data_IF_861647898846
#
_entry.id   IF_861647898846
#
_cell.length_a   1.000
_cell.length_b   1.000
_cell.length_c   1.000
_cell.angle_alpha   90.00
_cell.angle_beta   90.00
_cell.angle_gamma   90.00
#
_symmetry.space_group_name_H-M   'P 1'
#
loop_
_entity.id
_entity.type
_entity.pdbx_description
1 polymer ?
#
# COMPACT_ATOMS: atom_id res chain seq x y z
N UNK A 1 2.10 38.49 10.68
CA UNK A 1 2.30 39.09 9.63
C UNK A 1 3.32 38.09 8.62
N UNK A 2 4.64 38.05 8.62
CA UNK A 2 5.65 37.43 8.04
C UNK A 2 5.99 36.45 8.04
N UNK A 3 5.04 35.87 9.53
CA UNK A 3 6.00 34.64 9.89
C UNK A 3 4.30 33.55 9.32
N UNK A 4 3.10 34.00 9.65
CA UNK A 4 2.17 33.72 9.28
C UNK A 4 1.72 33.19 8.09
N UNK A 5 2.23 34.42 7.08
CA UNK A 5 1.89 34.18 5.47
C UNK A 5 3.60 33.04 5.27
N UNK A 6 4.30 32.55 5.81
CA UNK A 6 5.26 31.43 5.50
C UNK A 6 4.86 29.88 5.83
N UNK A 7 3.93 30.23 7.25
CA UNK A 7 3.24 28.78 7.27
C UNK A 7 1.96 28.64 6.54
N UNK A 8 1.67 29.47 6.16
CA UNK A 8 0.11 29.71 4.76
C UNK A 8 0.84 29.27 3.64
N UNK A 9 1.91 29.87 3.55
CA UNK A 9 2.76 28.92 2.47
C UNK A 9 3.33 27.48 2.41
N UNK A 10 3.39 26.82 3.60
CA UNK A 10 3.79 25.83 3.85
C UNK A 10 2.78 24.68 3.97
N UNK A 11 1.62 25.32 4.20
CA UNK A 11 0.40 24.57 3.94
C UNK A 11 -0.17 24.21 2.90
N UNK A 12 -0.01 25.33 1.90
CA UNK A 12 -0.08 25.10 0.27
C UNK A 12 0.68 24.48 -0.16
N UNK A 13 2.13 24.37 -0.28
CA UNK A 13 3.16 23.62 -0.55
C UNK A 13 2.57 22.18 -0.11
N UNK A 14 2.44 22.00 1.11
CA UNK A 14 2.34 20.62 1.62
C UNK A 14 1.01 19.98 0.77
N UNK A 15 -0.21 21.01 0.69
CA UNK A 15 -1.42 19.99 0.14
C UNK A 15 -0.84 20.08 -1.14
N UNK A 16 -0.33 20.64 -1.98
CA UNK A 16 -0.02 20.72 -3.20
C UNK A 16 0.66 19.71 -3.22
N UNK A 17 1.78 19.26 -2.87
CA UNK A 17 2.76 17.64 -2.89
C UNK A 17 1.60 16.71 -2.60
N UNK A 18 0.92 16.50 -1.54
CA UNK A 18 0.48 15.39 -1.19
C UNK A 18 -0.81 15.36 -2.30
N UNK A 19 -1.44 16.18 -3.18
CA UNK A 19 -1.96 16.40 -3.47
C UNK A 19 -1.07 15.37 -5.50
N UNK A 20 -0.16 15.71 -5.55
CA UNK A 20 0.39 15.14 -6.47
C UNK A 20 0.98 13.20 -6.61
N UNK A 21 1.03 12.90 -5.16
CA UNK A 21 1.10 11.76 -4.73
C UNK A 21 0.63 10.45 -5.23
N UNK A 22 1.38 9.53 -6.51
CA UNK A 22 0.30 8.77 -6.90
C UNK A 22 -0.22 7.63 -6.15
N UNK A 23 0.88 7.18 -5.10
CA UNK A 23 1.28 6.11 -4.30
C UNK A 23 1.67 6.27 -3.03
N UNK A 24 0.63 5.42 -2.18
CA UNK A 24 0.66 5.30 -1.10
C UNK A 24 2.03 6.06 -0.26
N UNK A 25 2.84 5.29 -0.57
CA UNK A 25 4.51 5.75 -0.74
C UNK A 25 5.06 7.14 -0.61
N UNK A 26 4.61 7.41 -1.86
CA UNK A 26 4.74 8.73 -1.98
C UNK A 26 3.78 9.89 -0.82
N UNK A 27 2.96 9.80 -0.84
CA UNK A 27 1.91 10.64 0.26
C UNK A 27 2.79 10.73 1.39
N UNK A 28 2.63 9.46 1.55
CA UNK A 28 3.88 9.40 3.36
C UNK A 28 5.08 10.15 3.39
N UNK A 29 5.85 9.87 2.14
CA UNK A 29 7.20 10.87 2.10
C UNK A 29 6.92 12.49 2.23
N UNK A 30 6.29 12.42 1.23
CA UNK A 30 5.60 13.78 0.69
C UNK A 30 4.57 14.70 2.41
N UNK A 31 3.81 13.83 3.04
CA UNK A 31 3.53 14.25 4.40
C UNK A 31 4.71 14.78 5.48
N UNK A 32 5.39 13.58 5.41
CA UNK A 32 6.97 13.89 6.31
C UNK A 32 7.74 14.90 6.54
N UNK A 33 8.07 14.89 5.33
CA UNK A 33 8.77 15.81 4.43
C UNK A 33 8.28 17.20 4.53
N UNK A 34 7.20 17.42 4.13
CA UNK A 34 6.45 18.62 4.33
C UNK A 34 6.23 19.39 5.15
N UNK A 35 5.99 18.41 6.56
CA UNK A 35 5.83 18.61 7.94
C UNK A 35 6.86 18.78 8.47
N UNK A 36 8.13 18.31 8.28
CA UNK A 36 9.59 18.46 8.37
C UNK A 36 9.89 19.51 8.44
N UNK A 37 10.23 20.21 6.81
CA UNK A 37 10.35 21.38 6.70
C UNK A 37 9.23 22.60 6.90
N UNK A 38 7.61 22.43 7.40
CA UNK A 38 7.32 23.32 7.59
C UNK A 38 7.43 24.30 9.32
N UNK A 39 8.03 22.34 9.51
CA UNK A 39 8.11 23.20 11.54
C UNK A 39 9.49 23.19 12.05
N UNK A 40 10.51 23.36 10.60
CA UNK A 40 11.78 23.33 10.86
C UNK A 40 12.71 22.41 11.84
N UNK A 41 11.72 21.34 11.38
CA UNK A 41 12.61 20.09 11.99
C UNK A 41 13.56 19.22 11.19
N UNK A 42 14.18 18.82 11.68
CA UNK A 42 15.45 17.93 10.88
C UNK A 42 15.07 16.42 10.72
N UNK A 43 14.27 15.82 11.48
CA UNK A 43 13.32 14.38 11.44
C UNK A 43 12.10 14.75 11.26
N UNK A 44 11.37 13.46 10.23
CA UNK A 44 10.12 13.32 10.54
C UNK A 44 9.16 11.50 10.72
N UNK A 45 8.41 11.73 11.35
CA UNK A 45 8.03 10.47 10.89
C UNK A 45 6.29 10.28 10.88
N UNK A 46 5.94 9.33 9.81
CA UNK A 46 4.36 8.86 10.04
C UNK A 46 4.23 7.43 9.87
N UNK A 47 3.31 7.39 10.96
CA UNK A 47 3.13 6.50 11.82
C UNK A 47 1.77 6.19 11.31
N UNK A 48 1.39 4.74 11.82
CA UNK A 48 -0.28 4.11 11.46
C UNK A 48 -0.62 3.50 12.84
N UNK A 49 -1.55 3.18 13.12
CA UNK A 49 -2.19 2.39 14.31
C UNK A 49 -2.89 0.85 14.01
N UNK A 50 -2.13 -0.09 13.95
CA UNK A 50 -2.38 -1.44 13.98
C UNK A 50 -3.51 -2.11 14.90
N UNK A 51 -4.39 -1.34 15.04
CA UNK A 51 -5.64 -2.07 15.95
C UNK A 51 -5.75 -3.38 16.75
N UNK A 52 -5.90 -3.74 15.62
CA UNK A 52 -5.96 -5.25 15.89
C UNK A 52 -4.68 -5.94 16.53
N UNK A 53 -3.41 -5.16 15.71
CA UNK A 53 -1.82 -5.84 16.14
C UNK A 53 -1.49 -4.97 18.13
N UNK A 54 -2.42 -4.23 18.04
CA UNK A 54 -2.15 -3.23 19.47
C UNK A 54 -0.79 -2.35 19.06
N UNK A 55 -0.48 -2.01 17.97
CA UNK A 55 0.73 -1.46 17.67
C UNK A 55 0.46 -0.31 17.05
N UNK A 56 1.91 1.06 16.84
CA UNK A 56 1.79 1.89 16.22
C UNK A 56 2.93 1.39 15.14
N UNK A 57 2.92 1.40 13.69
CA UNK A 57 3.87 1.07 13.07
C UNK A 57 4.16 2.35 12.34
N UNK A 58 5.50 2.15 11.96
CA UNK A 58 6.25 3.40 11.34
C UNK A 58 5.82 2.99 9.85
N UNK A 59 5.49 4.35 8.87
CA UNK A 59 4.99 3.88 7.64
C UNK A 59 6.66 4.45 7.02
N UNK A 60 6.66 5.30 7.41
CA UNK A 60 8.04 6.49 6.42
C UNK A 60 8.73 7.14 7.87
N UNK A 61 10.11 7.18 7.19
CA UNK A 61 11.32 8.10 8.24
C UNK A 61 11.76 8.93 7.15
N UNK A 62 11.51 10.52 7.42
CA UNK A 62 12.67 10.97 6.92
C UNK A 62 13.20 12.86 7.31
N UNK A 63 13.56 12.62 6.40
CA UNK A 63 14.74 13.94 6.67
C UNK A 63 16.20 13.45 7.54
N UNK A 64 16.94 14.14 8.74
CA UNK A 64 17.65 13.29 9.10
C UNK A 64 17.77 12.22 10.13
N UNK A 65 17.81 11.32 9.06
CA UNK A 65 17.74 9.90 9.98
C UNK A 65 19.10 9.61 11.08
N UNK A 66 18.76 8.65 12.11
CA UNK A 66 19.93 8.11 12.78
C UNK A 66 20.38 6.73 12.42
N UNK A 67 21.56 6.62 12.82
CA UNK A 67 22.43 5.10 11.91
C UNK A 67 21.06 4.02 12.60
N UNK A 68 20.61 3.30 11.73
CA UNK A 68 19.64 1.90 11.43
C UNK A 68 18.40 2.62 11.31
N UNK A 69 17.91 3.83 10.99
CA UNK A 69 16.71 4.29 11.00
C UNK A 69 16.19 4.33 9.21
N UNK A 70 15.81 3.29 8.61
CA UNK A 70 15.31 3.05 7.38
C UNK A 70 13.94 4.52 6.84
N UNK A 71 14.40 4.21 5.74
CA UNK A 71 12.96 5.82 4.94
C UNK A 71 11.45 4.65 5.08
N UNK A 72 11.78 3.85 4.51
CA UNK A 72 10.37 2.50 4.67
C UNK A 72 10.31 1.40 5.33
N UNK A 73 10.44 1.66 6.95
CA UNK A 73 10.85 0.50 8.08
C UNK A 73 9.89 -0.99 7.53
N UNK A 74 10.39 -1.83 7.28
CA UNK A 74 9.12 -3.26 7.20
C UNK A 74 8.43 -3.56 8.67
N UNK A 75 9.65 -3.14 9.37
CA UNK A 75 9.22 -4.04 10.60
C UNK A 75 9.61 -2.77 12.42
N UNK A 76 9.55 -1.80 11.77
CA UNK A 76 9.87 -0.89 13.34
C UNK A 76 7.92 -0.55 13.43
N UNK A 77 7.74 -0.76 14.96
CA UNK A 77 6.59 -0.64 15.44
C UNK A 77 6.99 -0.42 16.88
N UNK A 78 5.88 -0.27 17.76
CA UNK A 78 5.78 0.38 19.39
C UNK A 78 4.48 -0.28 19.63
N UNK A 79 4.92 -1.34 20.48
CA UNK A 79 3.59 -1.38 21.24
C UNK A 79 2.83 -0.14 21.93
N UNK A 80 1.51 -0.50 22.10
CA UNK A 80 0.36 0.71 22.35
C UNK A 80 0.45 0.59 23.82
N UNK A 81 0.31 0.10 24.18
CA UNK A 81 0.79 -0.13 25.66
C UNK A 81 2.04 1.11 26.44
N UNK A 82 2.89 0.89 25.75
CA UNK A 82 4.19 1.42 25.77
C UNK A 82 3.64 3.00 26.10
N UNK A 83 2.56 3.12 25.04
CA UNK A 83 2.36 4.97 25.31
C UNK A 83 0.87 5.44 25.59
N UNK A 84 1.10 5.79 26.95
CA UNK A 84 -0.30 5.29 27.79
C UNK A 84 -1.15 6.48 27.46
N UNK A 85 -0.51 7.83 27.05
CA UNK A 85 -1.06 9.29 26.63
C UNK A 85 -2.02 8.74 24.87
N UNK A 86 -1.49 7.64 24.31
CA UNK A 86 -2.29 7.16 23.27
C UNK A 86 -3.17 6.51 23.52
N UNK A 87 -3.79 5.29 24.74
CA UNK A 87 -4.47 4.91 24.73
C UNK A 87 -5.83 5.84 25.44
N UNK A 88 -5.62 7.11 25.83
CA UNK A 88 -6.71 7.99 25.93
C UNK A 88 -7.61 8.29 25.01
N UNK A 89 -6.53 8.48 23.65
CA UNK A 89 -6.73 9.11 22.13
C UNK A 89 -7.66 8.09 21.38
N UNK A 90 -7.60 6.73 22.04
CA UNK A 90 -8.38 5.86 21.06
C UNK A 90 -9.38 5.57 21.78
N UNK A 91 -9.22 5.80 22.83
CA UNK A 91 -11.14 5.32 23.98
C UNK A 91 -12.00 6.14 23.40
N UNK A 92 -11.85 7.24 23.87
CA UNK A 92 -12.55 8.55 24.74
C UNK A 92 -12.96 9.68 23.63
N UNK A 93 -12.07 10.61 22.99
CA UNK A 93 -12.81 12.22 22.51
C UNK A 93 -13.13 11.70 21.20
N UNK A 94 -13.07 10.98 20.32
CA UNK A 94 -13.50 10.82 18.76
C UNK A 94 -14.88 10.36 18.96
N UNK A 95 -15.60 9.71 19.47
CA UNK A 95 -16.74 9.79 19.46
C UNK A 95 -17.37 11.48 19.86
N UNK A 96 -16.98 12.07 20.61
CA UNK A 96 -17.66 13.43 20.88
C UNK A 96 -17.11 14.46 19.75
N UNK A 97 -16.29 14.26 18.39
CA UNK A 97 -16.24 15.07 17.79
C UNK A 97 -15.32 16.29 18.12
N UNK A 98 -14.13 15.90 19.15
CA UNK A 98 -13.49 17.14 19.39
C UNK A 98 -11.86 16.81 18.30
N UNK A 99 -11.50 17.39 18.20
CA UNK A 99 -10.05 17.17 17.14
C UNK A 99 -8.62 17.40 18.17
N UNK A 100 -7.98 16.72 17.86
CA UNK A 100 -6.76 16.29 18.80
C UNK A 100 -5.71 17.56 18.72
N UNK A 101 -4.95 17.74 20.23
CA UNK A 101 -4.17 18.82 19.73
C UNK A 101 -3.37 17.93 19.27
N UNK A 102 -2.13 18.54 19.01
CA UNK A 102 -0.97 18.11 18.84
C UNK A 102 -0.36 18.71 20.33
N UNK A 103 1.14 17.56 20.80
CA UNK A 103 1.90 18.01 21.80
C UNK A 103 3.49 18.06 21.81
N UNK A 104 4.13 18.92 22.83
CA UNK A 104 5.67 18.97 22.29
C UNK A 104 5.99 17.85 23.74
N UNK A 105 6.99 17.25 23.20
CA UNK A 105 8.00 16.47 24.32
C UNK A 105 9.70 16.26 24.06
N UNK A 106 10.46 16.78 25.35
CA UNK A 106 11.32 17.38 25.30
C UNK A 106 12.48 15.89 25.51
N UNK A 107 13.63 15.98 25.15
CA UNK A 107 14.39 14.69 25.66
C UNK A 107 15.15 14.95 27.20
N UNK A 108 15.00 16.32 27.57
CA UNK A 108 15.51 16.58 29.32
C UNK A 108 13.68 15.87 30.11
N UNK A 109 12.92 15.91 29.18
CA UNK A 109 11.70 15.30 30.32
C UNK A 109 10.68 15.82 30.77
N UNK A 110 10.73 17.25 30.54
CA UNK A 110 10.16 18.41 31.26
C UNK A 110 9.46 18.61 30.06
N UNK A 111 7.86 18.83 30.97
CA UNK A 111 6.66 19.21 30.06
C UNK A 111 6.81 20.10 29.11
N UNK A 112 6.48 20.03 27.53
CA UNK A 112 6.79 20.94 26.23
C UNK A 112 5.38 21.37 26.55
N UNK A 113 5.03 22.42 25.54
CA UNK A 113 4.04 23.29 25.28
C UNK A 113 3.16 22.71 24.33
N UNK A 114 1.65 22.95 24.82
CA UNK A 114 0.61 21.80 24.31
C UNK A 114 -0.16 20.87 25.34
N UNK A 115 -1.17 20.12 24.78
CA UNK A 115 -2.09 19.46 24.89
C UNK A 115 -3.37 20.13 25.65
N UNK A 116 -4.08 18.88 25.99
CA UNK A 116 -5.44 19.64 27.05
C UNK A 116 -5.53 19.95 28.08
N UNK A 117 -6.15 21.04 28.72
CA UNK A 117 -6.37 22.01 29.69
C UNK A 117 -6.06 20.71 31.27
N UNK A 118 -6.83 19.81 31.14
CA UNK A 118 -6.98 19.01 32.22
C UNK A 118 -5.91 17.67 32.32
N UNK A 119 -5.17 18.05 33.18
CA UNK A 119 -4.18 16.64 34.15
C UNK A 119 -3.16 17.03 33.82
N UNK A 120 -1.83 17.01 34.70
CA UNK A 120 -0.29 16.45 34.10
C UNK A 120 -0.37 15.35 33.36
N UNK A 121 -0.18 15.28 31.53
CA UNK A 121 0.50 13.92 31.00
C UNK A 121 1.19 13.02 31.94
N UNK A 122 0.65 12.01 31.76
CA UNK A 122 2.15 11.30 31.89
C UNK A 122 3.14 11.22 30.92
N UNK A 123 4.18 11.38 31.52
CA UNK A 123 5.54 11.64 31.09
C UNK A 123 6.04 10.17 30.21
N UNK A 124 5.77 9.86 28.66
CA UNK A 124 6.28 8.87 27.87
C UNK A 124 7.87 8.58 28.04
N UNK A 125 8.10 8.07 28.55
CA UNK A 125 9.84 7.41 29.02
C UNK A 125 10.28 7.07 27.17
N UNK A 126 9.19 5.84 27.29
CA UNK A 126 9.87 4.99 25.89
C UNK A 126 10.42 6.39 24.79
N UNK A 127 9.15 7.50 24.61
CA UNK A 127 9.57 9.11 23.45
C UNK A 127 10.89 9.56 23.79
N UNK A 128 11.11 9.61 25.32
CA UNK A 128 11.70 10.48 26.07
C UNK A 128 13.54 9.72 25.77
N UNK A 129 13.37 8.53 26.08
CA UNK A 129 14.46 7.29 25.49
C UNK A 129 14.79 7.03 24.15
N UNK A 130 13.64 7.13 23.28
CA UNK A 130 14.00 7.59 21.92
C UNK A 130 14.92 8.67 22.00
N UNK A 131 14.28 10.15 21.89
CA UNK A 131 14.86 11.19 21.36
C UNK A 131 16.55 11.13 21.56
N UNK A 132 16.77 10.73 23.14
CA UNK A 132 18.02 11.03 23.56
C UNK A 132 18.43 9.90 22.95
N UNK A 133 18.49 8.19 22.99
CA UNK A 133 19.34 8.03 21.68
C UNK A 133 19.63 8.09 20.30
N UNK A 134 18.47 8.84 19.83
CA UNK A 134 18.88 9.26 18.69
C UNK A 134 19.42 10.91 17.75
N UNK A 135 19.54 11.49 19.16
CA UNK A 135 20.22 12.71 18.88
C UNK A 135 19.33 13.85 18.92
N UNK A 136 18.23 13.42 19.50
CA UNK A 136 16.93 14.73 19.06
C UNK A 136 16.82 15.30 20.55
N UNK A 137 16.66 16.64 20.37
CA UNK A 137 16.43 17.57 21.38
C UNK A 137 14.61 17.54 22.05
N UNK A 138 13.99 17.31 20.93
CA UNK A 138 12.63 18.00 21.12
C UNK A 138 11.79 17.31 19.98
N UNK A 139 10.42 17.02 20.16
CA UNK A 139 9.51 16.55 19.59
C UNK A 139 7.88 16.96 19.61
N UNK A 140 7.25 17.24 18.63
CA UNK A 140 5.96 17.41 18.41
C UNK A 140 5.50 16.57 17.87
N UNK A 141 3.91 16.08 18.37
CA UNK A 141 3.22 15.10 17.96
C UNK A 141 2.17 15.23 17.68
N UNK A 142 1.53 15.17 16.48
CA UNK A 142 0.67 15.65 15.70
C UNK A 142 -0.71 14.31 15.16
N UNK A 143 -1.67 13.88 16.29
CA UNK A 143 -2.63 12.75 15.35
C UNK A 143 -3.34 13.19 14.81
N UNK A 144 -3.40 12.12 14.00
CA UNK A 144 -4.10 11.92 12.20
C UNK A 144 -5.30 11.44 12.40
N UNK A 145 -6.41 12.03 12.43
CA UNK A 145 -8.15 11.50 12.49
C UNK A 145 -7.95 11.13 10.77
N UNK A 146 -9.26 10.06 10.70
CA UNK A 146 -9.56 9.99 9.26
C UNK A 146 -10.79 9.12 9.46
N UNK A 147 -12.23 9.93 8.97
CA UNK A 147 -13.24 9.36 8.92
C UNK A 147 -13.82 9.19 10.72
N UNK A 148 -13.40 10.24 11.80
CA UNK A 148 -13.53 10.67 12.83
C UNK A 148 -12.89 9.15 13.77
N UNK A 149 -12.28 8.68 13.07
CA UNK A 149 -11.23 7.83 14.12
C UNK A 149 -9.93 8.16 14.25
N UNK A 150 -8.48 8.01 14.98
CA UNK A 150 -7.52 8.06 15.51
C UNK A 150 -6.80 6.79 13.91
N UNK A 151 -6.33 7.34 12.80
CA UNK A 151 -5.42 6.85 12.30
C UNK A 151 -4.08 6.21 12.35
N UNK A 152 -3.53 7.08 12.69
CA UNK A 152 -1.74 7.24 13.23
C UNK A 152 -1.52 8.16 13.96
N UNK A 153 -0.43 9.03 13.67
CA UNK A 153 0.43 10.11 14.19
C UNK A 153 1.46 10.91 13.11
N UNK A 154 1.58 12.12 12.93
CA UNK A 154 2.65 13.11 12.51
C UNK A 154 3.29 12.94 13.18
N UNK A 155 4.98 12.61 13.79
CA UNK A 155 5.92 13.19 14.71
C UNK A 155 6.70 13.66 13.71
N UNK A 156 7.40 15.13 14.10
CA UNK A 156 8.83 16.04 13.78
C UNK A 156 9.54 16.46 15.11
N UNK A 157 10.73 16.00 14.90
CA UNK A 157 11.85 16.37 15.57
C UNK A 157 13.15 17.40 15.35
N UNK A 158 13.34 18.07 16.39
CA UNK A 158 14.37 19.13 16.15
C UNK A 158 15.68 18.22 17.24
N UNK A 159 17.07 18.23 16.75
CA UNK A 159 18.33 18.06 17.26
C UNK A 159 18.03 18.66 17.96
N UNK A 160 19.04 18.01 19.24
CA UNK A 160 19.61 18.29 20.76
C UNK A 160 20.31 19.75 20.27
N UNK A 161 19.92 20.50 20.93
CA UNK A 161 20.28 22.07 21.59
C UNK A 161 19.75 23.37 20.38
N UNK A 162 18.67 22.86 19.42
CA UNK A 162 17.87 23.67 18.79
C UNK A 162 16.80 24.00 19.66
N UNK A 163 16.26 25.03 19.48
CA UNK A 163 14.88 25.89 20.14
C UNK A 163 13.88 24.52 19.96
N UNK A 164 13.33 24.65 21.54
CA UNK A 164 12.31 23.37 21.81
C UNK A 164 10.90 24.44 20.95
N UNK A 165 10.08 23.04 20.31
CA UNK A 165 9.38 23.74 19.87
C UNK A 165 8.39 24.17 20.37
N UNK A 166 7.13 25.36 20.15
CA UNK A 166 6.46 25.83 21.34
C UNK A 166 4.75 25.85 20.99
N UNK A 167 3.99 26.61 21.94
CA UNK A 167 2.77 26.14 21.43
C UNK A 167 2.48 26.53 20.03
N UNK A 168 2.38 27.34 19.53
CA UNK A 168 2.32 27.81 18.20
C UNK A 168 2.66 26.74 17.18
N UNK A 169 3.99 25.93 17.06
CA UNK A 169 4.22 25.23 16.42
C UNK A 169 3.45 24.21 16.77
N UNK A 170 2.49 23.64 18.05
CA UNK A 170 1.82 22.43 18.37
C UNK A 170 0.55 22.42 17.53
N UNK A 171 0.20 23.94 17.72
CA UNK A 171 -1.33 24.32 16.85
C UNK A 171 -0.46 23.89 15.72
N UNK A 172 0.25 24.89 15.17
CA UNK A 172 -0.03 24.70 13.80
C UNK A 172 0.39 23.24 13.34
N UNK A 173 1.24 21.97 13.86
CA UNK A 173 1.37 20.97 13.42
C UNK A 173 0.07 20.10 13.57
N UNK A 174 -0.98 20.62 14.34
CA UNK A 174 -2.44 20.36 14.31
C UNK A 174 -3.22 20.44 12.97
N UNK A 175 -2.77 22.01 12.54
CA UNK A 175 -3.20 21.82 10.82
C UNK A 175 -2.40 21.00 9.96
N UNK A 176 -0.93 21.13 9.80
CA UNK A 176 -0.62 20.02 9.04
C UNK A 176 -1.07 18.36 9.34
N UNK A 177 -1.35 18.18 10.32
CA UNK A 177 -2.14 16.70 10.74
C UNK A 177 -3.01 16.59 9.19
N UNK A 178 -4.42 17.70 9.82
CA UNK A 178 -5.42 17.72 9.20
C UNK A 178 -5.08 17.92 7.73
N UNK A 179 -4.11 18.25 7.00
CA UNK A 179 -3.52 18.53 5.46
C UNK A 179 -3.48 16.94 5.37
N UNK A 180 -2.29 16.91 5.93
CA UNK A 180 -1.97 15.12 5.91
C UNK A 180 -3.28 14.32 6.00
N UNK A 181 -4.35 14.10 6.77
CA UNK A 181 -5.22 13.25 7.02
C UNK A 181 -6.31 12.99 5.53
N UNK A 182 -6.12 14.55 5.03
CA UNK A 182 -7.29 14.75 4.06
C UNK A 182 -6.26 14.11 2.43
N UNK A 183 -4.95 14.54 2.54
CA UNK A 183 -3.84 13.79 1.35
C UNK A 183 -4.10 12.39 1.32
N UNK A 184 -4.08 11.52 2.78
CA UNK A 184 -3.64 10.46 3.04
C UNK A 184 -5.24 9.31 2.29
N UNK A 185 -6.09 10.09 3.05
CA UNK A 185 -7.49 9.62 2.52
C UNK A 185 -8.24 9.61 1.05
N UNK A 186 -7.41 11.02 0.25
CA UNK A 186 -7.60 10.41 -1.13
C UNK A 186 -6.34 9.85 -1.60
N UNK A 187 -5.49 9.94 -1.39
CA UNK A 187 -4.70 7.96 -1.89
C UNK A 187 -5.55 7.12 -1.97
N UNK A 188 -5.70 6.83 -0.46
CA UNK A 188 -6.42 5.67 0.13
C UNK A 188 -7.46 5.23 -1.00
N UNK A 189 -8.48 6.43 -0.86
CA UNK A 189 -9.82 6.02 -1.94
C UNK A 189 -9.04 5.90 -3.43
N UNK A 190 -8.11 6.64 -4.05
CA UNK A 190 -7.53 6.25 -5.27
C UNK A 190 -7.20 4.58 -5.18
N UNK A 191 -6.60 4.38 -4.50
CA UNK A 191 -5.70 3.09 -4.66
C UNK A 191 -7.31 1.88 -4.34
N UNK A 192 -8.57 2.35 -3.57
CA UNK A 192 -9.50 1.50 -3.62
C UNK A 192 -10.73 1.55 -4.96
N UNK A 193 -10.32 2.39 -5.90
CA UNK A 193 -11.23 2.75 -6.68
C UNK A 193 -10.05 1.97 -8.13
N UNK A 194 -8.79 2.04 -7.77
CA UNK A 194 -8.16 0.72 -8.96
C UNK A 194 -8.29 -0.12 -8.74
N UNK A 195 -8.12 -0.45 -7.39
CA UNK A 195 -8.60 -2.33 -6.90
C UNK A 195 -10.20 -2.50 -7.42
N UNK A 196 -10.91 -1.62 -7.20
CA UNK A 196 -12.30 -1.92 -7.61
C UNK A 196 -12.34 -1.97 -9.34
N UNK A 197 -11.45 -1.02 -10.30
CA UNK A 197 -11.32 -1.01 -11.35
C UNK A 197 -10.74 -2.31 -12.28
N UNK A 198 -9.57 -2.76 -11.36
CA UNK A 198 -8.39 -3.31 -11.79
C UNK A 198 -8.30 -5.47 -11.24
N UNK A 199 -9.30 -5.36 -10.17
CA UNK A 199 -8.86 -6.59 -9.95
C UNK A 199 -10.18 -7.23 -10.01
N UNK A 200 -10.13 -8.78 -9.68
CA UNK A 200 -11.58 -9.31 -9.33
C UNK A 200 -11.79 -9.67 -8.35
N UNK A 201 -13.06 -9.11 -6.93
CA UNK A 201 -12.99 -9.24 -6.29
C UNK A 201 -13.22 -10.31 -5.14
N UNK A 202 -13.20 -11.71 -5.63
CA UNK A 202 -13.24 -12.89 -5.28
C UNK A 202 -11.73 -13.78 -5.00
N UNK A 203 -10.80 -13.59 -5.86
CA UNK A 203 -9.64 -14.22 -5.96
C UNK A 203 -8.19 -13.27 -5.44
N UNK A 204 -8.93 -11.67 -5.64
CA UNK A 204 -7.56 -10.38 -5.60
C UNK A 204 -6.89 -10.68 -6.90
N UNK A 205 -6.62 -11.19 -7.89
CA UNK A 205 -6.00 -11.19 -9.22
C UNK A 205 -6.39 -10.33 -9.94
N UNK A 206 -5.86 -9.76 -11.09
CA UNK A 206 -5.87 -8.80 -11.80
C UNK A 206 -7.47 -9.20 -12.46
N UNK A 207 -8.25 -8.70 -13.26
CA UNK A 207 -9.88 -8.63 -13.69
C UNK A 207 -9.66 -8.92 -15.22
N UNK A 208 -10.56 -9.15 -16.06
CA UNK A 208 -10.30 -8.53 -17.64
C UNK A 208 -9.77 -7.01 -18.34
N UNK A 209 -10.07 -6.33 -17.79
CA UNK A 209 -9.65 -4.75 -18.07
C UNK A 209 -8.41 -4.45 -17.88
N UNK A 210 -7.68 -5.23 -16.52
CA UNK A 210 -6.20 -4.71 -16.53
C UNK A 210 -5.86 -5.77 -17.15
N UNK A 211 -5.83 -7.10 -18.31
CA UNK A 211 -5.54 -7.74 -18.71
C UNK A 211 -5.47 -7.01 -20.38
N UNK A 212 -6.47 -6.42 -20.53
CA UNK A 212 -6.44 -5.80 -21.74
C UNK A 212 -5.59 -4.48 -22.02
N UNK A 213 -5.55 -3.57 -20.89
CA UNK A 213 -4.55 -2.92 -21.25
C UNK A 213 -3.04 -3.08 -21.55
N UNK A 214 -2.83 -4.71 -20.27
CA UNK A 214 -1.36 -4.79 -19.76
C UNK A 214 -0.70 -5.30 -21.49
N UNK A 215 -1.71 -6.22 -22.12
CA UNK A 215 -1.86 -6.94 -23.23
C UNK A 215 -1.72 -5.34 -24.52
N UNK A 216 -2.35 -4.31 -24.57
CA UNK A 216 -2.17 -3.54 -25.55
C UNK A 216 -0.69 -3.04 -25.18
N UNK A 217 -0.53 -2.66 -24.18
CA UNK A 217 1.05 -2.05 -23.51
C UNK A 217 2.26 -3.61 -24.10
N UNK A 218 1.73 -4.42 -23.91
CA UNK A 218 2.92 -5.93 -24.30
C UNK A 218 3.45 -5.51 -25.68
N UNK A 219 1.97 -5.38 -26.63
CA UNK A 219 1.67 -5.53 -28.12
C UNK A 219 2.65 -4.62 -29.12
N UNK A 220 2.23 -3.48 -28.40
CA UNK A 220 3.02 -2.40 -28.37
C UNK A 220 4.83 -2.27 -28.35
N UNK A 221 5.10 -2.99 -26.75
CA UNK A 221 6.29 -3.01 -26.68
C UNK A 221 6.92 -4.30 -27.45
N UNK A 222 6.65 -5.12 -28.07
CA UNK A 222 6.75 -6.16 -29.27
C UNK A 222 7.14 -5.36 -30.40
N UNK A 223 6.02 -4.53 -30.89
CA UNK A 223 6.13 -4.03 -32.09
C UNK A 223 7.22 -2.74 -32.41
N UNK A 224 7.52 -2.44 -31.15
CA UNK A 224 8.71 -1.12 -31.12
C UNK A 224 10.14 -1.58 -30.44
N UNK A 225 10.27 -2.62 -30.01
CA UNK A 225 10.93 -3.61 -29.10
C UNK A 225 11.51 -5.17 -29.22
N UNK A 226 10.88 -5.18 -29.58
CA UNK A 226 10.89 -6.89 -30.26
C UNK A 226 11.12 -7.94 -29.27
N UNK A 227 10.54 -7.46 -27.89
CA UNK A 227 10.64 -8.06 -27.11
C UNK A 227 9.04 -9.43 -27.26
N UNK A 228 9.45 -10.36 -26.43
CA UNK A 228 8.80 -11.66 -26.24
C UNK A 228 7.54 -11.49 -25.61
N UNK A 229 6.09 -11.33 -26.21
CA UNK A 229 4.74 -11.62 -25.43
C UNK A 229 4.13 -12.78 -25.39
N UNK A 230 3.77 -14.03 -24.36
CA UNK A 230 2.89 -14.80 -24.39
C UNK A 230 2.43 -14.48 -23.22
N UNK A 231 1.41 -15.21 -23.74
CA UNK A 231 -0.22 -15.15 -22.99
C UNK A 231 -0.76 -17.16 -23.04
N UNK A 232 -1.13 -17.27 -21.68
CA UNK A 232 -1.63 -18.35 -21.13
C UNK A 232 -2.87 -18.53 -20.53
N UNK A 233 -3.91 -18.87 -21.65
CA UNK A 233 -5.20 -18.96 -21.05
C UNK A 233 -5.73 -20.08 -20.45
N UNK A 234 -6.16 -19.92 -19.40
CA UNK A 234 -7.41 -21.04 -18.11
C UNK A 234 -8.28 -21.14 -18.57
N UNK A 235 -9.11 -22.20 -18.40
CA UNK A 235 -9.62 -22.97 -18.08
C UNK A 235 -10.64 -24.14 -16.81
N UNK A 236 -10.94 -23.89 -15.77
CA UNK A 236 -10.87 -24.67 -14.63
C UNK A 236 -12.18 -25.94 -14.79
N UNK A 237 -11.95 -26.80 -14.81
CA UNK A 237 -12.94 -27.77 -15.25
C UNK A 237 -13.36 -27.63 -14.24
N UNK A 238 -14.59 -28.69 -14.14
CA UNK A 238 -16.12 -29.00 -13.20
C UNK A 238 -16.43 -27.89 -12.87
N UNK A 239 -16.10 -26.88 -12.71
CA UNK A 239 -16.40 -26.04 -11.37
C UNK A 239 -18.43 -25.63 -11.24
N UNK A 240 -19.04 -25.99 -12.59
CA UNK A 240 -20.54 -25.99 -12.90
C UNK A 240 -20.96 -27.40 -11.51
N UNK A 241 -20.16 -28.50 -12.01
CA UNK A 241 -20.57 -29.63 -10.98
C UNK A 241 -20.38 -29.57 -9.75
N UNK A 242 -19.12 -28.74 -9.13
CA UNK A 242 -18.68 -28.49 -7.84
C UNK A 242 -20.26 -27.60 -7.56
N UNK A 243 -20.02 -26.24 -8.00
CA UNK A 243 -21.40 -25.62 -7.22
C UNK A 243 -22.74 -26.45 -7.60
N UNK A 244 -22.88 -27.24 -8.33
CA UNK A 244 -24.34 -27.73 -8.30
C UNK A 244 -24.74 -28.86 -7.30
N UNK A 245 -23.25 -29.55 -6.83
CA UNK A 245 -23.29 -30.53 -6.01
C UNK A 245 -23.13 -30.04 -4.54
N UNK A 246 -22.35 -28.63 -4.59
CA UNK A 246 -22.04 -28.19 -2.56
C UNK A 246 -22.27 -27.15 -2.92
N UNK A 247 -22.36 -26.14 -3.72
CA UNK A 247 -22.81 -25.00 -3.56
C UNK A 247 -22.00 -23.97 -4.29
N UNK A 248 -22.91 -22.72 -4.33
CA UNK A 248 -21.59 -21.73 -5.12
C UNK A 248 -20.50 -20.72 -3.76
N UNK A 249 -20.15 -21.30 -2.31
CA UNK A 249 -19.65 -21.08 -1.53
C UNK A 249 -18.51 -21.81 -1.72
N UNK A 250 -18.42 -22.90 -1.96
CA UNK A 250 -17.53 -24.19 -2.41
C UNK A 250 -16.83 -24.14 -4.01
N UNK A 251 -17.79 -23.51 -4.60
CA UNK A 251 -16.93 -22.94 -5.87
C UNK A 251 -16.58 -21.53 -5.60
N UNK A 252 -16.80 -20.92 -5.00
CA UNK A 252 -15.90 -19.86 -4.85
C UNK A 252 -14.69 -19.79 -4.28
N UNK A 253 -14.68 -20.91 -2.87
CA UNK A 253 -13.20 -21.28 -2.79
C UNK A 253 -12.42 -22.22 -3.35
N UNK A 254 -12.99 -22.89 -4.46
CA UNK A 254 -12.22 -23.73 -5.43
C UNK A 254 -11.05 -22.22 -6.71
N UNK A 255 -12.13 -21.32 -6.91
CA UNK A 255 -12.04 -20.53 -7.73
C UNK A 255 -10.57 -19.50 -6.57
N UNK A 256 -10.94 -19.11 -5.62
CA UNK A 256 -9.79 -18.61 -5.08
C UNK A 256 -8.45 -19.58 -4.89
N UNK A 257 -8.67 -20.70 -4.09
CA UNK A 257 -7.27 -21.73 -4.65
C UNK A 257 -6.79 -21.52 -5.56
N UNK A 258 -7.66 -21.68 -6.53
CA UNK A 258 -6.54 -21.77 -8.10
C UNK A 258 -6.37 -20.50 -8.49
N UNK A 259 -6.59 -19.75 -8.09
CA UNK A 259 -6.11 -17.90 -8.04
C UNK A 259 -5.02 -17.84 -7.58
N UNK A 260 -4.81 -18.47 -6.33
CA UNK A 260 -3.86 -18.60 -5.21
C UNK A 260 -2.43 -19.39 -6.65
N UNK A 261 -2.42 -20.58 -7.04
CA UNK A 261 -1.92 -21.17 -7.74
C UNK A 261 -1.33 -20.89 -8.59
N UNK A 262 -2.36 -19.77 -9.41
CA UNK A 262 -1.90 -18.91 -10.78
C UNK A 262 -1.17 -18.02 -9.96
N UNK A 263 -1.25 -17.32 -8.93
CA UNK A 263 -0.51 -15.92 -8.65
C UNK A 263 1.12 -16.79 -8.35
N UNK A 264 1.28 -18.32 -7.78
CA UNK A 264 2.49 -18.79 -7.62
C UNK A 264 2.85 -18.85 -8.58
N UNK A 265 2.29 -19.36 -9.72
CA UNK A 265 3.61 -20.21 -11.11
C UNK A 265 3.85 -18.94 -11.70
N UNK A 266 2.95 -17.81 -11.56
CA UNK A 266 3.19 -16.64 -12.02
C UNK A 266 4.54 -15.67 -11.94
N UNK A 267 4.04 -15.62 -10.36
CA UNK A 267 5.59 -15.57 -9.56
C UNK A 267 7.03 -15.89 -10.10
N UNK A 268 6.71 -16.84 -10.85
CA UNK A 268 8.17 -18.00 -11.25
C UNK A 268 8.81 -16.93 -12.87
N UNK A 269 7.71 -16.19 -13.18
CA UNK A 269 8.00 -15.28 -14.60
C UNK A 269 8.35 -13.58 -14.13
N UNK A 270 9.10 -13.01 -14.51
CA UNK A 270 9.72 -11.87 -14.69
C UNK A 270 7.77 -10.82 -14.61
N UNK A 271 7.81 -10.17 -13.65
CA UNK A 271 6.59 -9.04 -14.14
C UNK A 271 5.30 -9.50 -14.26
N UNK A 272 4.93 -11.18 -14.63
CA UNK A 272 4.36 -11.58 -15.26
C UNK A 272 2.51 -11.27 -14.61
N UNK A 273 1.75 -10.85 -15.10
CA UNK A 273 -0.18 -10.97 -14.88
C UNK A 273 -0.40 -12.09 -14.63
N UNK A 274 -1.23 -12.10 -13.35
CA UNK A 274 -2.09 -13.24 -13.15
C UNK A 274 -3.46 -12.35 -13.39
N UNK A 275 -4.79 -13.00 -14.06
CA UNK A 275 -5.54 -12.59 -13.96
C UNK A 275 -6.75 -13.84 -13.78
N UNK A 276 -7.97 -13.23 -13.52
CA UNK A 276 -9.43 -13.95 -13.87
C UNK A 276 -10.43 -13.08 -14.83
N UNK A 277 -10.60 -13.52 -16.08
CA UNK A 277 -11.12 -13.22 -16.81
C UNK A 277 -12.87 -13.39 -16.76
N UNK A 278 -13.37 -14.47 -15.82
CA UNK A 278 -14.49 -14.06 -15.14
C UNK A 278 -14.73 -15.51 -15.28
N UNK A 279 -15.93 -16.16 -14.38
CA UNK A 279 -16.59 -17.66 -14.49
C UNK A 279 -15.41 -18.43 -14.14
N UNK A 280 -14.84 -19.42 -14.89
CA UNK A 280 -13.86 -20.31 -14.73
C UNK A 280 -12.90 -20.33 -15.65
N UNK A 281 -12.83 -18.76 -16.25
CA UNK A 281 -11.93 -18.46 -16.83
C UNK A 281 -10.49 -17.55 -16.58
N UNK A 282 -9.65 -18.28 -16.81
CA UNK A 282 -7.97 -17.30 -16.15
C UNK A 282 -6.84 -17.19 -17.29
N UNK A 283 -6.21 -15.95 -17.12
CA UNK A 283 -5.04 -16.13 -17.55
C UNK A 283 -3.62 -15.71 -16.91
N UNK A 284 -2.85 -16.11 -17.49
CA UNK A 284 -1.73 -15.61 -17.46
C UNK A 284 -0.36 -14.90 -18.84
N UNK A 285 -0.25 -13.39 -18.29
CA UNK A 285 0.10 -12.51 -19.17
C UNK A 285 1.61 -12.55 -18.82
N UNK A 286 2.83 -12.26 -19.93
CA UNK A 286 4.33 -12.43 -20.00
C UNK A 286 4.94 -11.60 -21.13
N UNK A 287 5.62 -10.59 -20.48
CA UNK A 287 6.23 -9.94 -21.38
C UNK A 287 7.92 -10.02 -21.21
N UNK A 288 8.75 -10.30 -22.12
CA UNK A 288 9.78 -10.81 -21.92
C UNK A 288 10.39 -12.50 -21.78
N UNK A 289 10.23 -12.81 -20.79
CA UNK A 289 10.50 -14.87 -21.30
C UNK A 289 10.34 -15.09 -22.29
N UNK A 290 10.96 -16.18 -22.23
CA UNK A 290 11.25 -16.98 -23.79
C UNK A 290 9.43 -18.04 -23.70
N UNK A 291 9.44 -18.44 -24.73
CA UNK A 291 7.85 -18.80 -24.88
C UNK A 291 7.91 -20.68 -24.06
N UNK A 292 9.40 -20.98 -24.21
CA UNK A 292 9.39 -22.58 -23.59
C UNK A 292 9.23 -22.45 -21.83
N UNK A 293 10.00 -21.08 -21.26
CA UNK A 293 9.84 -21.20 -19.98
C UNK A 293 7.92 -21.00 -19.24
N UNK A 294 7.07 -20.29 -20.52
CA UNK A 294 5.95 -19.39 -20.34
C UNK A 294 5.71 -21.06 -20.43
N UNK A 295 5.88 -21.64 -21.30
CA UNK A 295 5.41 -23.39 -21.28
C UNK A 295 5.63 -24.40 -20.04
N UNK A 296 6.67 -24.12 -19.79
CA UNK A 296 7.03 -24.71 -18.68
C UNK A 296 6.57 -24.19 -17.20
N UNK A 297 5.75 -22.98 -16.86
CA UNK A 297 4.89 -22.24 -16.18
C UNK A 297 3.77 -22.49 -16.62
N UNK A 298 3.16 -23.02 -17.13
CA UNK A 298 1.63 -23.15 -18.09
C UNK A 298 1.42 -24.87 -16.85
N UNK A 299 2.79 -25.38 -17.68
CA UNK A 299 3.25 -27.39 -17.71
C UNK A 299 2.64 -27.48 -16.07
N UNK A 300 3.45 -26.93 -15.40
CA UNK A 300 3.37 -26.71 -13.81
C UNK A 300 1.91 -26.12 -13.11
N UNK A 301 1.61 -25.08 -13.73
CA UNK A 301 0.46 -25.09 -13.30
C UNK A 301 -0.45 -25.67 -13.93
N UNK A 302 -0.85 -26.71 -14.18
CA UNK A 302 -1.86 -27.72 -14.80
C UNK A 302 -1.46 -28.58 -13.70
N UNK A 303 -0.35 -29.13 -13.58
CA UNK A 303 0.49 -30.39 -12.25
C UNK A 303 -0.12 -29.88 -11.21
N UNK A 304 -0.02 -28.61 -10.53
CA UNK A 304 -0.27 -27.98 -9.30
C UNK A 304 -2.41 -27.88 -9.13
N UNK A 305 -2.87 -27.57 -10.27
CA UNK A 305 -4.05 -27.06 -10.06
C UNK A 305 -4.88 -29.04 -10.47
N UNK A 306 -4.33 -29.92 -10.79
CA UNK A 306 -4.61 -31.60 -10.51
C UNK A 306 -4.80 -31.93 -8.84
N UNK A 307 -3.79 -31.29 -8.21
CA UNK A 307 -4.08 -31.91 -6.86
C UNK A 307 -4.92 -30.96 -5.98
N UNK A 308 -5.36 -30.17 -6.62
CA UNK A 308 -6.68 -28.88 -5.98
C UNK A 308 -7.90 -29.51 -5.23
N UNK A 309 -8.03 -30.07 -4.57
CA UNK A 309 -9.19 -30.66 -3.62
C UNK A 309 -10.37 -30.16 -4.13
N UNK A 310 -11.57 -30.96 -5.20
CA UNK A 310 -12.93 -30.75 -5.18
C UNK A 310 -12.89 -30.11 -7.12
N UNK A 311 -11.85 -29.65 -7.42
CA UNK A 311 -11.35 -29.55 -8.59
C UNK A 311 -11.30 -30.75 -9.54
N UNK A 312 -11.32 -30.59 -10.71
CA UNK A 312 -11.05 -31.51 -11.54
C UNK A 312 -9.38 -30.98 -12.95
N UNK A 313 -9.02 -30.08 -12.16
CA UNK A 313 -7.47 -29.46 -13.03
C UNK A 313 -7.91 -28.46 -13.99
N UNK A 314 -7.35 -28.22 -14.98
CA UNK A 314 -6.99 -27.00 -15.44
C UNK A 314 -6.72 -27.10 -17.06
N UNK A 315 -7.49 -26.72 -17.98
CA UNK A 315 -7.35 -26.72 -19.36
C UNK A 315 -6.46 -25.44 -19.49
N UNK A 316 -5.01 -25.51 -20.20
CA UNK A 316 -4.36 -24.26 -20.99
C UNK A 316 -4.33 -24.36 -21.85
N UNK A 317 -4.21 -23.36 -22.46
CA UNK A 317 -3.66 -22.84 -24.16
C UNK A 317 -2.21 -21.58 -23.98
N UNK A 318 -1.50 -22.03 -24.46
CA UNK A 318 -0.25 -21.19 -24.79
C UNK A 318 0.00 -20.66 -26.06
N UNK A 319 -0.25 -19.35 -25.84
CA UNK A 319 0.15 -18.38 -27.41
C UNK A 319 1.28 -17.61 -27.32
N UNK A 320 2.29 -17.33 -27.77
CA UNK A 320 3.88 -16.80 -28.11
C UNK A 320 3.63 -15.89 -29.11
N UNK A 321 4.31 -14.49 -29.31
CA UNK A 321 4.61 -13.95 -30.57
C UNK A 321 6.10 -14.21 -30.63
N UNK A 322 6.95 -15.05 -30.02
CA UNK A 322 8.15 -15.82 -30.11
C UNK A 322 7.91 -17.17 -30.56
N UNK A 323 6.87 -17.44 -30.85
CA UNK A 323 6.71 -18.57 -31.59
C UNK A 323 6.49 -18.19 -33.72
N UNK A 324 6.30 -19.66 -34.48
CA UNK A 324 6.56 -19.28 -35.60
C UNK A 324 5.30 -19.53 -36.50
N UNK A 325 4.17 -18.81 -35.38
CA UNK A 325 2.92 -18.67 -35.77
C UNK A 325 2.46 -17.48 -37.18
N UNK A 326 3.40 -16.98 -37.05
CA UNK A 326 3.52 -15.90 -38.31
C UNK A 326 3.03 -14.60 -37.45
N UNK A 327 3.13 -12.99 -37.27
CA UNK A 327 3.09 -11.97 -36.68
C UNK A 327 1.91 -11.88 -36.24
N UNK A 328 1.65 -11.55 -34.63
CA UNK A 328 0.73 -11.05 -34.00
C UNK A 328 0.84 -9.22 -33.82
N UNK A 329 -0.19 -9.18 -34.31
CA UNK A 329 -0.26 -7.59 -34.62
C UNK A 329 -1.00 -7.29 -33.47
N UNK A 330 -2.09 -7.91 -32.15
CA UNK A 330 -3.11 -7.50 -31.51
C UNK A 330 -3.11 -8.28 -30.47
N UNK A 331 -3.82 -7.99 -29.11
CA UNK A 331 -4.16 -8.79 -28.34
C UNK A 331 -4.94 -9.66 -28.73
N UNK A 332 -6.11 -9.29 -29.50
CA UNK A 332 -7.44 -10.08 -29.92
C UNK A 332 -6.51 -11.03 -30.45
N UNK A 333 -5.70 -11.26 -31.39
CA UNK A 333 -5.03 -12.23 -32.35
C UNK A 333 -4.48 -13.30 -31.35
N UNK A 334 -3.44 -13.05 -30.11
CA UNK A 334 -2.97 -13.81 -29.12
C UNK A 334 -3.86 -14.41 -28.22
N UNK A 335 -4.93 -13.93 -28.06
CA UNK A 335 -6.17 -14.60 -27.41
C UNK A 335 -6.78 -15.77 -28.32
N UNK A 336 -6.90 -15.64 -29.45
CA UNK A 336 -7.94 -16.26 -30.15
C UNK A 336 -6.64 -17.98 -29.85
N UNK A 337 -5.12 -17.35 -30.03
CA UNK A 337 -4.02 -18.29 -30.61
C UNK A 337 -4.32 -19.52 -29.24
N UNK A 338 -4.01 -18.86 -28.37
CA UNK A 338 -4.19 -19.09 -27.08
C UNK A 338 -5.29 -20.13 -26.79
N UNK A 339 -6.68 -20.01 -26.92
CA UNK A 339 -7.93 -20.14 -26.71
C UNK A 339 -7.71 -21.39 -27.74
N UNK A 340 -7.58 -21.48 -28.81
CA UNK A 340 -7.29 -22.55 -30.17
C UNK A 340 -6.45 -23.65 -29.74
N UNK A 341 -5.33 -23.38 -28.75
CA UNK A 341 -4.37 -24.30 -28.40
C UNK A 341 -4.86 -25.05 -27.25
N UNK A 342 -5.92 -24.18 -26.37
CA UNK A 342 -6.61 -25.14 -24.97
C UNK A 342 -7.22 -26.84 -25.32
N UNK A 343 -7.75 -26.50 -26.53
CA UNK A 343 -8.96 -27.25 -27.34
C UNK A 343 -7.86 -28.75 -28.15
N UNK A 344 -6.78 -28.48 -27.88
CA UNK A 344 -5.73 -29.65 -28.80
C UNK A 344 -5.22 -30.59 -27.86
#
# INVERSE_FOLDING_TARGET
MAEEDARLRAVVSLAQTMAAAYTPRDSWRAAALGACEALGGSFAALSVWERDRGRLRVLVNAGQRAEGEEEFPEEEAYPVHEFPEITEFLHERWAGGGEPDAWVETADGLPGAGGPARGARPYCHQRVAALRRRGRGCCVVAPIVLHGRAWGELYVARQAGKPVFDRDDANFATVLAAVVASGIAQTERLEEVRKLAFTDPLTGLANRRAVDIRLDEAIEAHRTAGIVVSLVVCDLNGLKAVNDTHGHAVGDRLLERFGSVLSLCGAMLPDALAARLGGDEFCLVADGPPADEVVGVATELCDRAAVIELGNGVACGVASTGDPIGPVRSARRLFRLADAAQYR
#
